data_IF_722750566419
#
_entry.id   IF_722750566419
#
_cell.length_a   1.000
_cell.length_b   1.000
_cell.length_c   1.000
_cell.angle_alpha   90.00
_cell.angle_beta   90.00
_cell.angle_gamma   90.00
#
_symmetry.space_group_name_H-M   'P 1'
#
loop_
_entity.id
_entity.type
_entity.pdbx_description
1 polymer ?
#
# COMPACT_ATOMS: atom_id res chain seq x y z
N UNK A 1 18.40 38.56 12.44
CA UNK A 1 18.40 37.09 11.38
C UNK A 1 17.10 36.79 10.83
N UNK A 2 17.26 37.63 9.67
CA UNK A 2 15.79 37.34 9.16
C UNK A 2 15.75 35.64 8.18
N UNK A 3 15.15 34.95 8.67
CA UNK A 3 14.72 33.51 8.27
C UNK A 3 14.43 33.88 6.84
N UNK A 4 15.17 33.26 5.93
CA UNK A 4 15.11 33.35 4.34
C UNK A 4 14.20 32.31 4.33
N UNK A 5 12.75 32.73 3.96
CA UNK A 5 11.75 32.00 3.12
C UNK A 5 12.44 31.35 2.05
N UNK A 6 12.77 29.96 1.87
CA UNK A 6 13.64 29.51 0.30
C UNK A 6 12.37 29.12 -0.35
N UNK A 7 12.68 29.36 -1.96
CA UNK A 7 11.51 29.39 -2.98
C UNK A 7 11.61 28.31 -3.59
N UNK A 8 10.55 28.00 -4.81
CA UNK A 8 10.67 27.00 -5.64
C UNK A 8 11.64 27.41 -6.40
N UNK A 9 12.79 26.64 -5.68
CA UNK A 9 14.23 26.68 -6.47
C UNK A 9 14.31 25.67 -6.83
N UNK A 10 15.24 25.51 -8.41
CA UNK A 10 15.98 24.44 -8.57
C UNK A 10 17.38 24.72 -8.02
N UNK A 11 17.77 24.40 -6.92
CA UNK A 11 19.10 24.19 -6.58
C UNK A 11 20.17 23.99 -6.61
N UNK A 12 20.14 22.72 -8.15
CA UNK A 12 21.32 21.98 -8.73
C UNK A 12 20.60 21.14 -9.40
N UNK A 13 21.38 20.41 -9.83
CA UNK A 13 21.02 19.22 -10.80
C UNK A 13 19.65 18.00 -10.21
N UNK A 14 20.65 17.86 -8.96
CA UNK A 14 20.07 17.00 -8.34
C UNK A 14 18.80 17.19 -7.55
N UNK A 15 18.58 18.99 -6.82
CA UNK A 15 17.26 19.39 -6.04
C UNK A 15 16.79 20.59 -6.01
N UNK A 16 15.37 20.83 -5.96
CA UNK A 16 14.41 21.73 -5.69
C UNK A 16 13.84 21.93 -4.49
N UNK A 17 14.16 22.79 -3.82
CA UNK A 17 13.23 22.84 -2.30
C UNK A 17 11.98 23.68 -2.81
N UNK A 18 10.90 24.05 -1.98
CA UNK A 18 9.98 24.45 -2.29
C UNK A 18 9.26 24.74 -0.87
N UNK A 19 7.73 26.19 -0.77
CA UNK A 19 7.38 26.17 0.69
C UNK A 19 6.34 25.25 0.17
N UNK A 20 5.87 24.07 1.31
CA UNK A 20 4.24 23.18 0.96
C UNK A 20 3.18 24.25 1.26
N UNK A 21 1.86 23.92 0.67
CA UNK A 21 1.13 24.60 1.14
C UNK A 21 0.50 25.09 2.26
N UNK A 22 0.68 24.59 3.44
CA UNK A 22 0.72 24.56 4.70
C UNK A 22 1.89 25.37 5.42
N UNK A 23 2.81 25.36 4.81
CA UNK A 23 4.23 26.49 5.19
C UNK A 23 5.19 25.89 5.47
N UNK A 24 5.33 24.55 5.05
CA UNK A 24 6.41 23.64 5.46
C UNK A 24 7.66 23.64 4.84
N UNK A 25 9.03 23.55 5.07
CA UNK A 25 10.18 23.71 3.83
C UNK A 25 10.29 22.60 3.11
N UNK A 26 10.25 22.23 2.43
CA UNK A 26 10.40 20.84 1.18
C UNK A 26 11.35 20.97 0.14
N UNK A 27 12.42 19.69 0.27
CA UNK A 27 13.09 19.72 -0.59
C UNK A 27 13.14 18.15 -1.25
N UNK A 28 12.72 18.12 -3.06
CA UNK A 28 12.66 17.01 -3.52
C UNK A 28 14.33 16.72 -4.21
N UNK A 29 14.54 15.73 -4.03
CA UNK A 29 16.42 15.72 -4.17
C UNK A 29 16.05 14.41 -4.78
N UNK A 30 16.57 13.75 -6.39
CA UNK A 30 16.78 12.82 -7.55
C UNK A 30 18.17 12.21 -7.00
N UNK A 31 18.69 10.91 -7.07
CA UNK A 31 19.98 10.29 -6.71
C UNK A 31 21.02 10.56 -8.21
N UNK A 32 20.42 11.22 -9.10
CA UNK A 32 21.47 12.08 -10.15
C UNK A 32 21.09 13.25 -10.53
N UNK A 33 21.90 13.93 -11.01
CA UNK A 33 21.56 15.52 -11.46
C UNK A 33 21.23 15.64 -12.91
N UNK A 34 20.19 15.31 -12.79
CA UNK A 34 19.48 15.32 -14.28
C UNK A 34 18.23 16.42 -14.17
N UNK A 35 17.77 17.07 -13.24
CA UNK A 35 17.14 18.45 -13.25
C UNK A 35 18.19 19.66 -13.87
N UNK A 36 17.50 20.29 -14.67
CA UNK A 36 17.92 21.51 -15.23
C UNK A 36 16.54 22.48 -15.15
N UNK A 37 16.74 24.00 -15.38
CA UNK A 37 15.60 24.58 -15.67
C UNK A 37 14.69 24.47 -17.01
N UNK A 38 15.28 23.79 -18.26
CA UNK A 38 14.43 23.22 -19.19
C UNK A 38 13.66 21.86 -19.18
N UNK A 39 13.97 21.10 -18.31
CA UNK A 39 12.83 19.75 -17.51
C UNK A 39 12.51 20.06 -16.15
N UNK A 40 12.73 20.92 -15.38
CA UNK A 40 12.25 20.83 -13.94
C UNK A 40 10.49 20.85 -13.95
N UNK A 41 10.06 21.96 -14.90
CA UNK A 41 8.63 21.98 -14.49
C UNK A 41 7.69 21.19 -15.24
N UNK A 42 8.73 20.36 -16.02
CA UNK A 42 7.49 18.71 -16.46
C UNK A 42 7.72 17.80 -15.55
N UNK A 43 8.83 17.64 -14.59
CA UNK A 43 9.03 17.19 -13.51
C UNK A 43 8.46 16.84 -12.45
N UNK A 44 8.21 18.44 -11.75
CA UNK A 44 7.54 18.54 -10.46
C UNK A 44 6.69 19.30 -11.16
N UNK A 45 5.43 19.12 -10.98
CA UNK A 45 4.41 19.94 -11.07
C UNK A 45 3.30 20.17 -9.94
N UNK A 46 3.15 21.36 -9.61
CA UNK A 46 2.64 21.86 -8.58
C UNK A 46 1.20 22.79 -9.16
N UNK A 47 0.28 22.54 -7.91
CA UNK A 47 -1.02 23.11 -7.60
C UNK A 47 -1.21 24.89 -8.52
N UNK A 48 -0.56 25.64 -7.70
CA UNK A 48 -0.09 26.54 -8.49
C UNK A 48 1.15 27.28 -8.40
N UNK A 49 1.74 27.68 -9.25
CA UNK A 49 2.55 28.52 -9.64
C UNK A 49 3.63 27.38 -10.46
N UNK A 50 4.89 27.83 -10.54
CA UNK A 50 5.82 26.96 -11.04
C UNK A 50 7.26 27.20 -10.54
N UNK A 51 8.42 26.07 -10.47
CA UNK A 51 9.77 26.64 -10.04
C UNK A 51 10.15 27.50 -10.61
N UNK A 52 10.01 28.44 -10.82
CA UNK A 52 10.35 29.45 -11.45
C UNK A 52 11.29 30.67 -10.42
N UNK A 53 11.58 30.76 -9.11
CA UNK A 53 12.17 31.00 -8.35
C UNK A 53 11.54 32.05 -7.33
N UNK A 54 9.73 31.73 -7.74
CA UNK A 54 9.23 32.69 -7.05
C UNK A 54 8.36 31.61 -6.09
N UNK A 55 8.11 32.41 -4.36
CA UNK A 55 7.19 31.24 -3.18
C UNK A 55 6.55 32.22 -2.56
N UNK A 56 5.67 33.80 -3.14
CA UNK A 56 4.86 34.53 -2.26
C UNK A 56 3.64 33.49 -2.33
N UNK A 57 3.66 32.68 -2.90
CA UNK A 57 2.35 31.45 -2.89
C UNK A 57 3.14 30.25 -2.05
N UNK A 58 2.41 29.46 -1.25
CA UNK A 58 2.17 27.78 -0.40
C UNK A 58 1.87 26.99 -1.81
N UNK A 59 2.63 26.17 -2.50
CA UNK A 59 2.28 25.05 -3.27
C UNK A 59 1.72 23.88 -3.00
N UNK A 60 1.12 23.23 -3.02
CA UNK A 60 1.28 21.50 -3.23
C UNK A 60 1.11 20.65 -4.24
N UNK A 61 2.43 20.01 -3.60
CA UNK A 61 3.20 19.17 -4.68
C UNK A 61 2.08 17.89 -5.52
N UNK A 62 1.61 18.34 -6.78
CA UNK A 62 0.50 17.63 -7.37
C UNK A 62 1.34 16.06 -7.79
N UNK A 63 2.43 16.35 -8.55
CA UNK A 63 2.99 14.97 -9.15
C UNK A 63 5.16 15.11 -9.66
N UNK A 64 5.46 14.21 -8.81
CA UNK A 64 6.61 13.93 -9.53
C UNK A 64 6.68 12.94 -11.06
N UNK A 65 7.23 13.55 -11.61
CA UNK A 65 7.20 12.92 -13.25
C UNK A 65 8.66 12.26 -14.06
N UNK A 66 9.32 11.48 -13.26
CA UNK A 66 10.46 10.91 -14.08
C UNK A 66 10.46 10.57 -15.63
N UNK A 67 9.31 11.04 -16.22
CA UNK A 67 9.24 9.97 -17.55
C UNK A 67 9.57 11.04 -18.27
N UNK A 68 9.79 12.30 -17.59
CA UNK A 68 10.05 13.47 -18.53
C UNK A 68 11.69 13.13 -18.19
N UNK A 69 12.18 12.59 -17.57
CA UNK A 69 13.76 12.68 -17.71
C UNK A 69 14.26 11.55 -18.63
N UNK A 70 13.89 10.46 -19.20
CA UNK A 70 13.75 9.41 -20.01
C UNK A 70 14.82 8.39 -19.27
N UNK A 71 15.16 7.39 -20.21
CA UNK A 71 16.01 6.66 -19.82
C UNK A 71 17.40 6.57 -18.99
N UNK A 72 17.51 8.17 -19.09
CA UNK A 72 18.80 8.63 -18.06
C UNK A 72 18.31 8.34 -16.69
N UNK A 73 16.59 8.34 -16.28
CA UNK A 73 16.27 8.25 -15.19
C UNK A 73 15.70 6.44 -14.37
N UNK A 74 16.40 5.45 -15.40
CA UNK A 74 16.14 4.36 -14.86
C UNK A 74 17.22 4.28 -13.45
N UNK A 75 16.48 3.34 -12.73
CA UNK A 75 16.89 3.29 -11.39
C UNK A 75 16.70 4.28 -10.39
N UNK A 76 16.34 5.41 -10.55
CA UNK A 76 16.72 6.99 -10.05
C UNK A 76 16.16 6.42 -8.51
N UNK A 77 16.45 7.20 -7.52
CA UNK A 77 16.26 6.77 -6.09
C UNK A 77 15.56 8.66 -5.94
N UNK A 78 14.31 8.78 -5.32
CA UNK A 78 13.98 10.11 -5.21
C UNK A 78 13.71 10.19 -3.73
N UNK A 79 14.02 11.54 -3.13
CA UNK A 79 13.74 11.56 -1.58
C UNK A 79 12.87 13.06 -1.76
N UNK A 80 12.35 13.09 -0.75
CA UNK A 80 11.02 13.97 -0.39
C UNK A 80 11.09 14.14 0.73
N UNK A 81 11.95 15.32 1.21
CA UNK A 81 12.27 16.08 2.85
C UNK A 81 11.03 16.95 3.22
N UNK A 82 10.72 16.93 4.42
CA UNK A 82 9.92 18.09 5.36
C UNK A 82 10.91 18.48 6.41
N UNK A 83 10.88 19.80 6.12
CA UNK A 83 11.36 20.17 7.40
C UNK A 83 10.23 21.48 8.39
N UNK A 84 9.90 21.58 9.54
CA UNK A 84 8.68 22.06 10.34
C UNK A 84 9.07 23.44 10.12
N UNK A 85 8.50 23.99 9.11
CA UNK A 85 8.26 25.33 8.96
C UNK A 85 7.46 26.92 9.26
N UNK A 86 6.40 26.15 8.95
CA UNK A 86 4.94 25.67 9.25
C UNK A 86 4.26 24.61 9.50
N UNK A 87 2.90 24.53 8.93
CA UNK A 87 2.13 23.27 9.10
C UNK A 87 2.82 22.16 10.08
N UNK A 88 2.48 21.33 9.75
CA UNK A 88 2.79 19.93 10.71
C UNK A 88 4.06 19.24 10.11
N UNK A 89 4.82 19.58 9.47
CA UNK A 89 6.18 18.95 9.72
C UNK A 89 6.27 17.90 7.68
N UNK A 90 5.28 17.87 7.80
CA UNK A 90 4.73 17.00 6.35
C UNK A 90 5.02 17.53 5.24
N UNK A 91 5.01 16.89 4.06
CA UNK A 91 5.05 17.53 2.65
C UNK A 91 4.55 16.09 1.66
N UNK A 92 3.18 15.94 1.56
CA UNK A 92 2.36 15.23 0.79
C UNK A 92 2.42 15.68 -0.91
N UNK A 93 2.28 13.98 -1.24
CA UNK A 93 3.14 14.22 -2.73
C UNK A 93 1.90 13.31 -3.76
N UNK A 94 1.10 14.34 -4.40
CA UNK A 94 -0.02 13.83 -4.85
C UNK A 94 0.21 12.19 -5.69
N UNK A 95 0.82 12.24 -7.16
CA UNK A 95 1.67 11.13 -7.94
C UNK A 95 2.64 10.97 -8.17
N UNK A 96 3.45 10.08 -8.12
CA UNK A 96 4.57 9.86 -8.57
C UNK A 96 4.71 8.63 -9.87
N UNK A 97 4.99 8.93 -10.36
CA UNK A 97 5.06 8.51 -12.34
C UNK A 97 6.29 8.58 -13.08
N UNK A 98 6.77 7.32 -12.86
CA UNK A 98 8.01 6.65 -13.54
C UNK A 98 7.53 5.41 -14.53
N UNK A 99 6.62 5.52 -15.70
CA UNK A 99 5.69 4.58 -15.99
C UNK A 99 6.79 4.53 -17.03
N UNK A 100 7.17 2.90 -17.20
CA UNK A 100 8.63 2.84 -18.26
C UNK A 100 9.72 2.60 -17.94
N UNK A 101 10.06 2.82 -16.91
CA UNK A 101 10.92 3.00 -16.07
C UNK A 101 11.34 2.47 -14.81
N UNK A 102 12.34 1.63 -14.44
CA UNK A 102 12.43 0.89 -13.07
C UNK A 102 12.99 1.57 -12.01
N UNK A 103 12.71 2.15 -10.67
CA UNK A 103 13.37 3.06 -9.45
C UNK A 103 13.56 2.58 -8.71
N UNK A 104 14.24 3.15 -8.10
CA UNK A 104 15.17 3.03 -6.71
C UNK A 104 14.39 2.89 -5.31
N UNK A 105 14.86 4.00 -4.56
CA UNK A 105 14.53 4.41 -3.08
C UNK A 105 13.21 5.23 -3.37
N UNK A 106 12.34 5.28 -3.24
CA UNK A 106 11.21 6.30 -3.07
C UNK A 106 11.00 6.45 -1.75
N UNK A 107 11.36 7.62 -1.30
CA UNK A 107 11.20 8.38 0.51
C UNK A 107 10.72 9.18 0.60
N UNK A 108 9.50 9.43 1.23
CA UNK A 108 8.61 10.71 0.98
C UNK A 108 8.43 10.66 2.76
N UNK A 109 8.43 12.30 3.08
CA UNK A 109 8.28 12.37 4.75
C UNK A 109 6.69 13.36 4.60
N UNK A 110 5.80 12.35 4.12
CA UNK A 110 4.54 12.68 4.02
C UNK A 110 3.50 11.74 3.37
N UNK A 111 2.74 11.92 2.69
CA UNK A 111 1.45 11.50 1.97
C UNK A 111 1.76 11.03 0.46
N UNK A 112 2.11 9.98 0.10
CA UNK A 112 1.84 9.31 -1.32
C UNK A 112 0.54 9.16 -1.72
N UNK A 113 0.32 10.09 -2.45
CA UNK A 113 -1.69 9.51 -3.22
C UNK A 113 -1.28 8.58 -4.00
N UNK A 114 -0.43 8.30 -5.01
CA UNK A 114 -0.65 7.56 -6.19
C UNK A 114 1.08 7.07 -6.81
N UNK A 115 1.44 5.92 -7.41
CA UNK A 115 2.22 5.63 -7.85
C UNK A 115 2.22 5.14 -8.87
N UNK A 116 2.63 5.24 -10.27
CA UNK A 116 3.02 4.42 -11.29
C UNK A 116 4.33 3.96 -11.62
N UNK A 117 5.15 3.01 -11.38
CA UNK A 117 6.61 2.94 -11.40
C UNK A 117 6.81 1.01 -12.52
N UNK A 118 7.97 1.17 -12.97
CA UNK A 118 8.59 -0.08 -13.65
C UNK A 118 8.78 -0.02 -15.04
N UNK A 119 9.09 -0.83 -15.69
CA UNK A 119 9.77 -1.34 -17.04
C UNK A 119 8.55 -1.67 -17.75
N UNK A 120 8.49 -2.49 -18.97
CA UNK A 120 7.98 -3.28 -19.60
C UNK A 120 8.23 -4.49 -19.50
N UNK A 121 9.53 -5.10 -18.31
CA UNK A 121 9.41 -6.66 -18.04
C UNK A 121 9.47 -6.97 -16.72
N UNK A 122 7.94 -7.67 -15.95
CA UNK A 122 7.61 -7.68 -14.81
C UNK A 122 8.89 -9.43 -13.86
N UNK A 123 9.64 -9.38 -14.54
CA UNK A 123 10.90 -10.23 -13.96
C UNK A 123 11.48 -9.48 -13.16
N UNK A 124 11.91 -8.23 -13.39
CA UNK A 124 12.69 -7.70 -12.84
C UNK A 124 12.28 -6.76 -11.90
N UNK A 125 13.08 -5.79 -11.38
CA UNK A 125 12.39 -5.10 -9.69
C UNK A 125 12.38 -3.52 -10.27
N UNK A 126 11.27 -3.49 -10.41
CA UNK A 126 10.59 -2.36 -11.13
C UNK A 126 10.39 -0.81 -9.48
N UNK A 127 10.76 -1.78 -8.78
CA UNK A 127 10.68 -0.43 -7.56
C UNK A 127 11.37 -1.21 -6.32
N UNK A 128 12.70 -0.50 -6.31
CA UNK A 128 13.28 -1.05 -4.65
C UNK A 128 13.00 -0.84 -3.94
N UNK A 129 12.69 0.10 -3.77
CA UNK A 129 12.03 0.20 -2.05
C UNK A 129 10.90 1.85 -2.58
N UNK A 130 9.77 1.80 -1.76
CA UNK A 130 9.13 2.68 -1.00
C UNK A 130 8.87 2.69 0.47
N UNK A 131 9.00 4.34 0.97
CA UNK A 131 8.95 4.74 2.19
C UNK A 131 8.49 5.95 2.05
N UNK A 132 6.72 5.54 2.86
CA UNK A 132 6.27 7.20 2.94
C UNK A 132 5.85 7.52 4.56
N UNK A 133 5.20 8.12 5.15
CA UNK A 133 4.25 8.41 6.79
C UNK A 133 3.19 8.20 6.10
N UNK A 134 2.32 8.16 4.96
CA UNK A 134 1.01 7.27 4.53
C UNK A 134 0.93 6.95 3.11
N UNK A 135 -0.14 6.62 2.68
CA UNK A 135 -0.26 6.01 1.30
C UNK A 135 -1.82 6.42 1.17
N UNK A 136 -1.89 7.11 0.23
CA UNK A 136 -3.47 7.35 -0.01
C UNK A 136 -4.29 8.02 0.63
N UNK A 137 -3.75 8.59 2.15
CA UNK A 137 -4.26 9.30 3.06
C UNK A 137 -5.17 10.01 2.72
N UNK A 138 -4.65 10.93 1.86
CA UNK A 138 -5.05 12.68 1.46
C UNK A 138 -5.82 11.99 0.13
N UNK A 139 -6.01 10.90 -0.34
CA UNK A 139 -7.10 10.82 -1.34
C UNK A 139 -6.81 11.03 -2.49
N UNK A 140 -7.50 11.88 -3.24
CA UNK A 140 -7.30 12.93 -4.94
C UNK A 140 -7.17 14.19 -4.63
N UNK A 141 -7.49 15.05 -3.27
CA UNK A 141 -7.35 16.02 -2.35
C UNK A 141 -5.59 16.86 -2.87
N UNK A 142 -4.28 15.42 -3.05
CA UNK A 142 -3.26 16.19 -3.34
C UNK A 142 -2.88 15.90 -4.97
N UNK A 143 -3.52 15.55 -5.30
CA UNK A 143 -3.50 14.98 -6.63
C UNK A 143 -3.78 15.89 -7.69
N UNK A 144 -3.46 16.16 -8.75
CA UNK A 144 -4.20 16.92 -9.99
C UNK A 144 -5.31 16.63 -10.73
N UNK A 145 -5.98 17.56 -11.38
CA UNK A 145 -7.29 17.13 -12.29
C UNK A 145 -6.93 15.59 -12.59
N UNK A 146 -8.18 15.24 -12.05
CA UNK A 146 -8.42 13.38 -12.84
C UNK A 146 -7.46 12.66 -11.81
N UNK A 147 -7.33 13.02 -10.37
CA UNK A 147 -6.59 11.71 -9.70
C UNK A 147 -7.15 10.65 -9.60
N UNK A 148 -6.35 9.76 -9.42
CA UNK A 148 -6.92 8.40 -9.28
C UNK A 148 -6.22 7.53 -7.93
N UNK A 149 -7.68 7.14 -7.22
CA UNK A 149 -6.53 5.62 -6.15
C UNK A 149 -5.76 4.56 -6.86
N UNK A 150 -5.70 4.42 -8.09
CA UNK A 150 -4.95 3.21 -8.74
C UNK A 150 -3.67 3.39 -8.61
N UNK A 151 -2.89 2.81 -7.89
CA UNK A 151 -1.10 2.28 -8.37
C UNK A 151 -0.64 1.35 -9.16
N UNK A 152 0.25 1.14 -9.62
CA UNK A 152 0.97 0.05 -10.63
C UNK A 152 2.13 0.06 -10.76
N UNK A 153 2.50 -0.67 -10.07
CA UNK A 153 4.18 -1.34 -10.41
C UNK A 153 4.39 -2.60 -11.38
N UNK A 154 4.75 -2.10 -12.51
CA UNK A 154 5.08 -3.43 -13.43
C UNK A 154 6.77 -4.30 -12.86
N UNK A 155 6.69 -4.74 -12.43
CA UNK A 155 8.29 -5.79 -12.01
C UNK A 155 8.02 -6.27 -10.45
N UNK A 156 8.85 -6.33 -9.93
CA UNK A 156 8.73 -7.36 -8.22
C UNK A 156 9.06 -5.53 -7.74
N UNK A 157 8.74 -5.38 -6.53
CA UNK A 157 8.57 -4.41 -5.41
C UNK A 157 9.51 -5.33 -4.28
N UNK A 158 10.81 -4.45 -4.16
CA UNK A 158 11.42 -5.41 -2.75
C UNK A 158 10.28 -4.80 -1.41
N UNK A 159 10.50 -3.81 -1.63
CA UNK A 159 10.01 -3.12 -0.44
C UNK A 159 8.79 -2.39 -0.47
N UNK A 160 7.47 -2.36 0.21
CA UNK A 160 6.70 -0.91 0.33
C UNK A 160 6.12 -1.26 1.58
N UNK A 161 6.36 0.18 2.42
CA UNK A 161 6.93 0.67 4.01
C UNK A 161 5.89 1.55 3.91
N UNK A 162 5.06 1.95 4.58
CA UNK A 162 4.59 3.39 5.62
C UNK A 162 4.33 3.35 6.80
N UNK A 163 4.70 4.10 7.37
CA UNK A 163 4.99 4.72 8.71
C UNK A 163 3.66 4.51 9.46
N UNK A 164 2.62 4.95 8.96
CA UNK A 164 1.11 4.90 9.21
C UNK A 164 0.41 4.14 8.44
N UNK A 165 -0.85 4.65 7.88
CA UNK A 165 -1.74 3.67 7.36
C UNK A 165 -1.76 3.97 5.76
N UNK A 166 -2.21 2.56 5.37
CA UNK A 166 -2.25 2.36 3.94
C UNK A 166 -3.73 2.75 3.54
N UNK A 167 -4.03 3.70 2.96
CA UNK A 167 -5.23 4.17 3.21
C UNK A 167 -6.44 4.78 2.12
N UNK A 168 -7.83 3.71 1.73
CA UNK A 168 -7.99 4.61 0.14
C UNK A 168 -7.50 3.90 -1.04
N UNK A 169 -5.92 4.09 -1.19
CA UNK A 169 -5.42 3.69 -2.60
C UNK A 169 -5.65 2.19 -3.00
N UNK A 170 -5.48 2.10 -4.04
CA UNK A 170 -5.17 0.87 -4.89
C UNK A 170 -3.92 0.33 -5.37
N UNK A 171 -3.10 -0.86 -4.49
CA UNK A 171 -1.59 -0.89 -5.57
C UNK A 171 -1.80 -2.26 -5.91
N UNK A 172 -1.79 -1.95 -7.20
CA UNK A 172 -1.36 -3.18 -8.22
C UNK A 172 0.17 -3.75 -8.63
N UNK A 173 0.71 -4.84 -8.30
CA UNK A 173 1.53 -5.32 -8.77
C UNK A 173 2.16 -6.01 -9.54
N UNK A 174 2.56 -5.85 -10.69
CA UNK A 174 2.27 -7.27 -11.86
C UNK A 174 3.42 -8.40 -11.45
N UNK A 175 4.63 -8.27 -10.93
CA UNK A 175 5.81 -9.14 -10.18
C UNK A 175 5.28 -8.82 -9.02
N UNK A 176 6.58 -9.64 -8.09
CA UNK A 176 6.09 -10.41 -6.70
C UNK A 176 7.02 -8.77 -5.58
N UNK A 177 6.64 -9.33 -4.79
CA UNK A 177 7.00 -8.38 -3.56
C UNK A 177 7.73 -9.21 -2.45
N UNK A 178 8.79 -8.20 -2.17
CA UNK A 178 9.11 -9.03 -0.78
C UNK A 178 8.91 -8.67 0.44
N UNK A 179 7.94 -7.61 0.61
CA UNK A 179 8.09 -7.09 2.17
C UNK A 179 6.67 -5.70 1.92
N UNK A 180 5.59 -5.66 2.36
CA UNK A 180 4.88 -4.96 2.86
C UNK A 180 4.59 -5.08 4.21
N UNK A 181 4.83 -3.66 4.57
CA UNK A 181 4.96 -3.40 5.40
C UNK A 181 3.83 -1.87 5.47
N UNK A 182 3.04 -2.18 6.94
CA UNK A 182 1.92 -0.99 6.98
C UNK A 182 1.63 -0.53 8.34
N UNK A 183 2.60 0.27 9.02
CA UNK A 183 2.99 0.82 10.66
C UNK A 183 1.79 1.12 11.29
N UNK A 184 0.81 1.62 10.13
CA UNK A 184 -0.86 1.76 11.00
C UNK A 184 -1.61 0.54 10.33
N UNK A 185 -3.31 0.81 9.97
CA UNK A 185 -4.18 -0.02 9.25
C UNK A 185 -3.84 0.13 7.83
N UNK A 186 -4.01 -1.08 7.15
CA UNK A 186 -4.81 -1.10 5.87
C UNK A 186 -6.40 -1.24 5.98
N UNK A 187 -6.39 0.29 5.29
CA UNK A 187 -8.05 1.15 5.12
C UNK A 187 -8.42 1.00 4.17
N UNK A 188 -9.76 0.59 3.94
CA UNK A 188 -10.45 0.04 2.55
C UNK A 188 -11.70 1.26 2.94
N UNK A 189 -12.08 1.97 2.01
CA UNK A 189 -13.34 2.89 2.09
C UNK A 189 -14.74 2.59 1.58
N UNK A 190 -15.49 3.81 1.76
CA UNK A 190 -17.01 3.50 0.72
C UNK A 190 -17.41 3.15 -0.64
N UNK A 191 -15.59 3.34 -1.41
CA UNK A 191 -15.56 3.14 -2.75
C UNK A 191 -14.87 1.56 -2.88
N UNK A 192 -15.23 0.94 -4.05
CA UNK A 192 -14.75 -0.53 -4.57
C UNK A 192 -13.29 -0.36 -4.82
N UNK A 193 -12.57 -1.81 -3.73
CA UNK A 193 -10.96 -1.88 -3.97
C UNK A 193 -10.51 -0.87 -3.65
N UNK A 194 -10.82 0.01 -2.87
CA UNK A 194 -9.66 1.05 -2.06
C UNK A 194 -9.34 0.30 -1.01
N UNK A 195 -8.18 0.93 -0.41
CA UNK A 195 -6.93 0.35 0.72
C UNK A 195 -7.03 -1.06 0.31
N UNK A 196 -6.89 -1.65 -1.37
CA UNK A 196 -6.62 -2.96 -1.32
C UNK A 196 -5.47 -3.06 -2.16
N UNK A 197 -4.35 -3.93 -1.62
CA UNK A 197 -3.61 -4.57 -2.33
C UNK A 197 -3.13 -5.98 -2.80
N UNK A 198 -3.32 -6.05 -4.65
CA UNK A 198 -3.31 -7.00 -5.28
C UNK A 198 -1.64 -7.52 -6.44
N UNK A 199 -1.44 -8.33 -6.57
CA UNK A 199 -0.16 -8.58 -7.43
C UNK A 199 0.07 -10.10 -7.36
N UNK A 200 1.86 -10.65 -7.60
CA UNK A 200 1.63 -11.96 -8.05
C UNK A 200 2.22 -12.40 -6.41
N UNK A 201 3.73 -13.30 -5.57
CA UNK A 201 3.75 -13.72 -4.73
C UNK A 201 4.20 -12.61 -3.77
N UNK A 202 4.05 -12.37 -2.87
CA UNK A 202 4.43 -11.50 -1.68
C UNK A 202 4.85 -12.52 -0.50
N UNK A 203 6.22 -12.34 -0.10
CA UNK A 203 6.70 -12.97 0.72
C UNK A 203 6.93 -12.85 1.90
N UNK A 204 6.17 -11.36 2.40
CA UNK A 204 6.17 -11.35 4.13
C UNK A 204 4.81 -9.64 4.18
N UNK A 205 3.82 -10.13 4.58
CA UNK A 205 2.59 -9.25 5.55
C UNK A 205 3.01 -8.76 6.58
N UNK A 206 3.25 -7.36 7.07
CA UNK A 206 3.09 -6.57 8.57
C UNK A 206 2.35 -5.41 8.21
N UNK A 207 1.30 -6.06 9.09
CA UNK A 207 -0.08 -4.38 9.19
C UNK A 207 0.59 -4.64 11.33
N UNK A 208 1.04 -3.38 11.48
CA UNK A 208 1.18 -3.22 12.62
C UNK A 208 -0.08 -3.02 13.53
N UNK A 209 -1.32 -2.56 12.95
CA UNK A 209 -2.85 -2.25 13.54
C UNK A 209 -3.64 -3.68 12.75
N UNK A 210 -4.48 -2.99 12.23
CA UNK A 210 -5.68 -3.56 12.05
C UNK A 210 -5.88 -3.27 10.13
N UNK A 211 -6.85 -4.45 9.61
CA UNK A 211 -7.00 -4.38 8.13
C UNK A 211 -8.69 -4.31 8.52
N UNK A 212 -9.03 -2.98 7.45
CA UNK A 212 -10.12 -2.43 7.64
C UNK A 212 -10.88 -2.06 6.75
N UNK A 213 -11.92 -2.99 6.44
CA UNK A 213 -12.64 -3.20 5.25
C UNK A 213 -13.91 -2.21 5.74
N UNK A 214 -14.11 -1.40 4.41
CA UNK A 214 -15.05 -0.57 4.39
C UNK A 214 -16.34 -0.57 3.25
N UNK A 215 -17.20 0.24 2.75
CA UNK A 215 -18.55 0.15 2.24
C UNK A 215 -18.00 -0.24 1.09
N UNK A 216 -17.15 -0.09 0.58
CA UNK A 216 -16.99 -0.58 -1.15
C UNK A 216 -16.29 -2.33 -1.64
N UNK A 217 -16.56 -2.70 -2.13
CA UNK A 217 -16.53 -4.21 -2.56
C UNK A 217 -15.09 -4.35 -2.44
N UNK A 218 -14.59 -5.36 -1.97
CA UNK A 218 -13.06 -6.03 -1.72
C UNK A 218 -12.26 -4.67 -1.09
N UNK A 219 -12.81 -3.82 -0.21
CA UNK A 219 -12.23 -2.70 0.27
C UNK A 219 -11.57 -3.07 1.37
N UNK A 220 -10.08 -2.91 2.25
CA UNK A 220 -8.96 -3.13 3.27
C UNK A 220 -8.50 -4.42 2.52
N UNK A 221 -7.88 -5.20 1.20
CA UNK A 221 -7.75 -6.36 1.06
C UNK A 221 -6.83 -6.63 0.65
N UNK A 222 -5.90 -7.52 0.96
CA UNK A 222 -4.72 -8.26 0.24
C UNK A 222 -4.93 -9.47 -0.70
N UNK A 223 -4.89 -9.43 -2.40
CA UNK A 223 -5.50 -10.41 -2.70
C UNK A 223 -4.46 -10.64 -3.98
N UNK A 224 -3.67 -11.72 -3.47
CA UNK A 224 -2.47 -11.86 -4.52
C UNK A 224 -2.31 -13.36 -4.45
N UNK A 225 -1.27 -13.86 -5.55
CA UNK A 225 -1.03 -15.10 -6.39
C UNK A 225 -0.57 -16.11 -5.33
N UNK A 226 0.26 -15.45 -4.03
CA UNK A 226 0.76 -16.31 -2.95
C UNK A 226 0.97 -15.18 -2.21
N UNK A 227 0.90 -16.11 -0.55
CA UNK A 227 0.60 -14.99 0.29
C UNK A 227 2.20 -15.94 1.53
N UNK A 228 3.33 -15.42 1.75
CA UNK A 228 4.34 -16.11 2.66
C UNK A 228 3.18 -15.68 4.06
N UNK A 229 4.39 -15.95 4.95
CA UNK A 229 3.79 -15.11 6.61
C UNK A 229 3.18 -13.91 6.72
N UNK A 230 2.28 -13.98 7.80
CA UNK A 230 1.26 -12.93 7.65
C UNK A 230 0.84 -12.40 8.82
N UNK A 231 1.22 -10.95 9.11
CA UNK A 231 1.02 -10.36 10.69
C UNK A 231 -0.02 -9.32 10.67
N UNK A 232 -1.30 -9.44 11.22
CA UNK A 232 -1.46 -8.06 11.78
C UNK A 232 -1.75 -7.78 12.96
N UNK A 233 -1.21 -7.03 13.51
CA UNK A 233 -1.60 -6.49 14.98
C UNK A 233 -2.67 -6.46 15.82
N UNK A 234 -3.65 -5.93 14.91
CA UNK A 234 -4.83 -5.27 15.62
C UNK A 234 -6.02 -6.60 14.70
N UNK A 235 -6.71 -6.11 14.54
CA UNK A 235 -8.24 -6.97 13.89
C UNK A 235 -8.43 -6.89 12.44
N UNK A 236 -8.99 -7.92 12.29
CA UNK A 236 -9.27 -8.05 10.61
C UNK A 236 -10.82 -7.86 10.46
N UNK A 237 -11.05 -6.73 10.46
CA UNK A 237 -12.45 -5.89 10.25
C UNK A 237 -12.80 -5.50 9.10
N UNK A 238 -14.53 -6.45 8.85
CA UNK A 238 -15.39 -6.41 7.85
C UNK A 238 -16.35 -5.08 7.60
N UNK A 239 -16.19 -4.33 6.65
CA UNK A 239 -17.25 -3.62 6.53
C UNK A 239 -18.44 -3.49 6.10
N UNK A 240 -19.17 -2.98 4.92
CA UNK A 240 -20.96 -3.38 4.26
C UNK A 240 -20.16 -3.66 3.05
N UNK A 241 -19.34 -3.64 2.80
CA UNK A 241 -18.94 -3.78 1.13
C UNK A 241 -18.61 -5.26 1.55
N UNK A 242 -19.01 -6.14 0.36
CA UNK A 242 -18.68 -7.15 -0.06
C UNK A 242 -17.08 -7.72 -0.20
N UNK A 243 -16.68 -8.85 0.88
CA UNK A 243 -15.49 -9.61 0.19
C UNK A 243 -14.48 -8.23 0.71
N UNK A 244 -14.70 -7.64 1.81
CA UNK A 244 -14.08 -6.56 2.70
C UNK A 244 -13.30 -6.89 3.75
N UNK A 245 -12.08 -6.31 4.03
CA UNK A 245 -10.97 -6.82 5.53
C UNK A 245 -10.45 -8.39 4.68
N UNK A 246 -9.85 -8.65 3.31
CA UNK A 246 -9.78 -10.25 2.96
C UNK A 246 -8.44 -10.15 2.64
N UNK A 247 -7.92 -11.05 3.27
CA UNK A 247 -6.84 -11.53 3.07
C UNK A 247 -6.92 -13.27 2.15
N UNK A 248 -7.11 -13.02 0.48
CA UNK A 248 -6.74 -13.85 -0.19
C UNK A 248 -5.46 -14.38 -0.77
N UNK A 249 -5.81 -15.58 -1.19
CA UNK A 249 -4.35 -16.49 -1.59
C UNK A 249 -4.54 -17.46 -2.74
N UNK A 250 -4.24 -17.21 -4.16
CA UNK A 250 -4.73 -17.91 -5.26
C UNK A 250 -3.64 -19.10 -5.14
N UNK A 251 -2.63 -19.49 -4.54
CA UNK A 251 -1.95 -20.19 -3.68
C UNK A 251 -1.75 -20.31 -2.09
N UNK A 252 -0.75 -20.73 -1.77
CA UNK A 252 -0.43 -21.39 -0.35
C UNK A 252 -0.29 -19.61 0.72
N UNK A 253 -0.83 -19.80 1.48
CA UNK A 253 -0.85 -18.44 2.14
C UNK A 253 0.61 -19.49 3.70
N UNK A 254 1.36 -19.05 3.81
CA UNK A 254 2.50 -18.79 5.07
C UNK A 254 1.86 -19.10 6.39
N UNK A 255 2.24 -19.01 7.31
CA UNK A 255 1.93 -18.74 9.10
C UNK A 255 0.70 -16.90 8.91
N UNK A 256 0.06 -17.25 9.65
CA UNK A 256 -0.84 -16.05 9.91
C UNK A 256 -0.79 -16.10 11.57
N UNK A 257 -0.58 -14.71 11.93
CA UNK A 257 -1.03 -14.14 13.06
C UNK A 257 -2.35 -12.74 12.75
N UNK A 258 -2.89 -13.07 13.94
CA UNK A 258 -3.77 -11.84 14.01
C UNK A 258 -3.81 -11.42 15.48
N UNK A 259 -3.50 -10.15 15.88
CA UNK A 259 -3.06 -9.64 17.46
C UNK A 259 -4.59 -9.59 17.75
N UNK A 260 -5.56 -9.53 17.62
CA UNK A 260 -7.10 -9.25 17.31
C UNK A 260 -7.99 -10.36 17.06
N UNK A 261 -9.29 -10.39 16.69
CA UNK A 261 -10.09 -10.97 16.05
C UNK A 261 -10.29 -10.86 14.59
N UNK A 262 -10.79 -11.59 14.12
CA UNK A 262 -11.57 -11.59 12.65
C UNK A 262 -13.04 -11.29 12.75
N UNK A 263 -13.17 -10.04 13.04
CA UNK A 263 -14.95 -9.66 12.85
C UNK A 263 -15.41 -9.46 11.20
N UNK A 264 -16.67 -9.88 11.03
CA UNK A 264 -17.57 -9.71 9.95
C UNK A 264 -18.48 -8.75 9.74
N UNK A 265 -18.65 -7.91 8.63
CA UNK A 265 -19.29 -6.88 8.46
C UNK A 265 -20.91 -7.29 8.26
N UNK A 266 -21.46 -6.13 7.37
CA UNK A 266 -22.81 -6.68 6.96
C UNK A 266 -22.35 -7.12 5.37
N UNK A 267 -21.76 -7.14 5.12
CA UNK A 267 -20.92 -7.67 3.54
C UNK A 267 -20.48 -8.87 3.76
N UNK A 268 -21.27 -9.54 2.50
CA UNK A 268 -20.73 -10.64 2.53
C UNK A 268 -19.31 -11.39 2.00
N UNK A 269 -18.90 -12.80 3.09
CA UNK A 269 -17.26 -12.70 2.69
C UNK A 269 -16.47 -11.68 3.44
N UNK A 270 -16.89 -11.16 4.56
CA UNK A 270 -15.76 -9.94 4.69
C UNK A 270 -15.03 -10.33 6.00
N UNK A 271 -13.79 -9.86 6.11
CA UNK A 271 -12.89 -10.14 7.69
C UNK A 271 -12.66 -11.56 6.89
N UNK A 272 -12.42 -11.97 5.58
CA UNK A 272 -12.01 -13.48 5.70
C UNK A 272 -10.23 -14.07 5.26
N UNK A 273 -10.09 -15.45 5.56
CA UNK A 273 -8.72 -15.51 5.28
C UNK A 273 -8.57 -16.90 4.32
N UNK A 274 -8.53 -16.93 2.64
CA UNK A 274 -8.64 -17.99 1.83
C UNK A 274 -7.86 -18.10 1.45
N UNK A 275 -7.15 -19.32 1.11
CA UNK A 275 -6.44 -20.10 0.37
C UNK A 275 -6.75 -21.18 -0.51
N UNK A 276 -6.31 -20.55 -1.87
CA UNK A 276 -6.88 -22.13 -3.07
C UNK A 276 -5.74 -23.09 -2.75
N UNK A 277 -4.41 -22.87 -1.49
CA UNK A 277 -3.48 -23.85 -1.66
C UNK A 277 -3.65 -24.48 -0.06
N UNK A 278 -2.34 -24.64 0.25
CA UNK A 278 -2.67 -24.68 2.04
C UNK A 278 -2.07 -23.38 2.62
N UNK A 279 -2.58 -23.78 4.16
CA UNK A 279 -2.46 -22.57 4.96
C UNK A 279 -1.56 -23.11 5.97
N UNK A 280 -0.57 -22.21 6.11
CA UNK A 280 0.51 -22.56 7.46
C UNK A 280 -0.30 -22.42 8.83
N UNK A 281 0.65 -22.13 10.37
CA UNK A 281 0.13 -22.72 11.11
C UNK A 281 -1.03 -20.99 11.30
N UNK A 282 -1.80 -20.91 12.03
CA UNK A 282 -2.83 -20.01 12.39
C UNK A 282 -3.08 -19.73 13.89
N UNK A 283 -2.53 -18.45 14.14
CA UNK A 283 -3.07 -17.70 15.87
C UNK A 283 -4.02 -16.64 15.32
N UNK A 284 -4.94 -16.83 16.27
CA UNK A 284 -5.96 -15.56 16.15
C UNK A 284 -5.82 -15.12 17.48
N UNK A 285 -6.02 -14.22 18.12
CA UNK A 285 -5.86 -13.79 19.53
C UNK A 285 -6.81 -13.88 20.38
N UNK A 286 -8.16 -13.35 19.44
CA UNK A 286 -9.49 -12.83 19.68
C UNK A 286 -10.21 -13.53 19.29
N UNK A 287 -11.91 -13.00 18.78
CA UNK A 287 -12.41 -14.09 18.50
C UNK A 287 -12.92 -14.38 17.24
N UNK A 288 -13.19 -15.08 16.62
CA UNK A 288 -14.42 -15.30 15.03
C UNK A 288 -15.56 -14.97 15.42
N UNK A 289 -16.11 -13.84 14.47
CA UNK A 289 -17.33 -13.30 14.74
C UNK A 289 -18.30 -12.79 13.51
N UNK A 290 -18.69 -13.55 13.04
CA UNK A 290 -19.61 -14.09 11.71
C UNK A 290 -21.21 -12.77 11.68
N UNK A 291 -21.33 -11.66 10.88
CA UNK A 291 -22.49 -10.56 10.91
C UNK A 291 -23.22 -11.81 10.14
N UNK A 292 -22.71 -11.11 8.32
CA UNK A 292 -23.21 -11.18 6.88
C UNK A 292 -23.12 -12.99 6.82
N UNK A 293 -23.37 -13.51 5.59
CA UNK A 293 -23.17 -14.93 5.37
C UNK A 293 -21.65 -14.97 4.35
N UNK A 294 -20.83 -16.22 5.08
CA UNK A 294 -19.72 -16.12 4.96
C UNK A 294 -18.53 -15.02 5.54
N UNK A 295 -19.27 -14.42 6.41
CA UNK A 295 -17.96 -13.53 7.19
C UNK A 295 -17.51 -13.60 8.40
N UNK A 296 -16.34 -13.87 8.40
CA UNK A 296 -15.31 -14.40 9.66
C UNK A 296 -15.07 -15.33 9.38
N UNK A 297 -14.12 -16.06 8.33
CA UNK A 297 -14.22 -17.24 8.39
C UNK A 297 -12.65 -17.41 7.87
N UNK A 298 -12.42 -19.35 7.86
CA UNK A 298 -10.80 -19.38 7.74
C UNK A 298 -10.73 -20.32 6.66
N UNK A 299 -10.60 -20.50 5.73
CA UNK A 299 -10.87 -21.44 4.40
C UNK A 299 -9.32 -21.66 4.02
N UNK A 300 -8.78 -23.10 3.35
CA UNK A 300 -8.14 -23.51 2.55
C UNK A 300 -8.61 -24.48 1.77
N UNK A 301 -8.21 -24.97 0.03
CA UNK A 301 -8.26 -26.05 -0.56
C UNK A 301 -7.68 -27.36 -0.34
N UNK A 302 -6.26 -27.20 0.26
CA UNK A 302 -5.74 -27.92 0.60
C UNK A 302 -5.71 -28.05 2.22
N UNK A 303 -4.54 -28.39 3.04
CA UNK A 303 -4.49 -28.70 4.33
C UNK A 303 -4.24 -27.21 5.30
N UNK A 304 -4.59 -27.27 6.13
CA UNK A 304 -4.40 -26.23 7.42
C UNK A 304 -3.71 -26.86 8.23
N UNK A 305 -2.13 -26.50 8.06
CA UNK A 305 -1.47 -27.10 9.28
C UNK A 305 -2.19 -26.89 11.02
N UNK A 306 -1.63 -27.44 11.39
CA UNK A 306 -2.32 -28.01 12.55
C UNK A 306 -1.47 -27.43 13.97
N UNK A 307 -1.98 -25.97 14.66
CA UNK A 307 -2.25 -25.21 15.87
C UNK A 307 -2.92 -24.12 16.03
N UNK A 308 -4.43 -24.26 15.04
CA UNK A 308 -5.14 -22.90 15.78
C UNK A 308 -5.79 -22.96 17.38
N UNK A 309 -5.04 -22.03 17.26
CA UNK A 309 -5.17 -21.61 18.77
C UNK A 309 -5.97 -20.48 18.94
N UNK A 310 -7.33 -20.45 19.92
CA UNK A 310 -8.25 -19.56 20.04
C UNK A 310 -7.95 -19.11 21.05
N UNK A 311 -8.06 -17.92 21.76
CA UNK A 311 -7.98 -17.58 23.22
C UNK A 311 -9.36 -17.84 23.89
N UNK A 312 -10.47 -17.78 22.78
CA UNK A 312 -11.64 -17.50 23.78
C UNK A 312 -12.34 -18.20 23.05
N UNK A 313 -13.10 -18.57 23.24
CA UNK A 313 -14.21 -19.86 22.97
C UNK A 313 -15.95 -18.91 22.96
N UNK A 314 -15.61 -17.90 22.92
CA UNK A 314 -16.95 -17.32 23.23
C UNK A 314 -17.93 -16.96 21.78
N UNK A 315 -18.82 -17.56 21.84
CA UNK A 315 -20.10 -17.56 20.96
C UNK A 315 -19.16 -17.74 19.04
N UNK A 316 -19.31 -19.14 18.49
CA UNK A 316 -19.25 -18.93 16.88
C UNK A 316 -21.08 -18.80 16.97
N UNK A 317 -21.46 -17.06 16.69
CA UNK A 317 -22.59 -17.30 15.41
C UNK A 317 -22.11 -17.12 14.08
N UNK A 318 -21.87 -18.34 13.72
CA UNK A 318 -22.02 -18.35 11.97
C UNK A 318 -20.43 -18.72 11.53
N UNK A 319 -19.28 -18.51 12.21
CA UNK A 319 -17.75 -18.64 11.78
C UNK A 319 -17.47 -20.36 11.72
N UNK A 320 -17.10 -20.69 10.53
CA UNK A 320 -16.43 -21.84 10.48
C UNK A 320 -14.89 -22.17 10.15
N UNK A 321 -14.57 -22.77 10.97
CA UNK A 321 -12.93 -23.26 10.12
C UNK A 321 -13.41 -24.61 9.04
N UNK A 322 -13.06 -24.64 7.94
CA UNK A 322 -13.53 -25.67 6.86
C UNK A 322 -11.81 -26.11 6.17
N UNK A 323 -11.27 -27.27 6.05
CA UNK A 323 -10.08 -27.53 5.25
C UNK A 323 -11.09 -28.70 4.68
N UNK A 324 -10.73 -28.40 3.55
CA UNK A 324 -11.53 -29.20 2.29
C UNK A 324 -10.64 -30.84 2.42
N UNK A 325 -10.66 -31.49 2.98
CA UNK A 325 -10.03 -32.83 1.94
C UNK A 325 -10.67 -33.47 1.01
N UNK A 326 -9.90 -33.39 0.01
CA UNK A 326 -10.64 -34.10 -0.96
C UNK A 326 -9.86 -35.42 -0.59
N UNK A 327 -10.70 -36.29 -0.84
CA UNK A 327 -10.09 -37.95 -0.17
C UNK A 327 -9.02 -38.24 -1.25
N UNK A 328 -8.10 -38.24 -0.93
CA UNK A 328 -7.11 -38.93 -1.96
C UNK A 328 -7.75 -40.49 -2.38
N UNK A 329 -8.30 -41.05 -3.29
CA UNK A 329 -8.38 -42.03 -3.54
C UNK A 329 -7.36 -43.63 -3.34
N UNK A 330 -7.99 -43.98 -1.70
CA UNK A 330 -6.98 -44.79 -1.21
C UNK A 330 -8.27 -45.90 -1.07
N UNK A 331 -9.06 -46.42 -1.44
CA UNK A 331 -9.87 -47.83 -1.05
C UNK A 331 -8.96 -48.21 -1.14
N UNK A 332 -8.67 -49.43 0.20
CA UNK A 332 -8.04 -50.51 0.33
C UNK A 332 -8.77 -51.31 0.29
N UNK A 333 -8.79 -52.78 0.52
CA UNK A 333 -8.53 -54.11 0.81
C UNK A 333 -9.91 -54.57 0.36
N UNK A 334 -10.00 -55.42 -0.29
CA UNK A 334 -9.73 -57.15 0.02
C UNK A 334 -9.14 -57.95 -1.39
#
# INVERSE_FOLDING_TARGET
>A
MERRVQPAVLLNGFAVQFQDADGDSATVTISQPLLNLGNVNSVLTFDVGAVDGTTTTPQQLRRIDLTALGGAAQGISVTVAAEQAGGDGLVHVGAFMSGGLDVGTIDIEGDLGRIVAGDGNAATTGLQSLIAQSFGAMGTSTQGPGGSFVSSVNGRVESFKTVGDFDCARLEVAGSFGLLHVGGSLVGRSSDYTGMVLGGVLDEVRIDQSMIGGGGIESGTLRMNGLGDVHVGGDMRGGAGDLSARLRSYGGIGSVSVGGSLIGGTGGNSATIRSEGGIGPIQIAGDLRGVASGSAYISAQRSIKRQVRLASLTKVLCGRIWAACTPSAAAGWW
#
